data_IF_321955091269
#
_entry.id   IF_321955091269
#
_cell.length_a   1.000
_cell.length_b   1.000
_cell.length_c   1.000
_cell.angle_alpha   90.00
_cell.angle_beta   90.00
_cell.angle_gamma   90.00
#
_symmetry.space_group_name_H-M   'P 1'
#
loop_
_entity.id
_entity.type
_entity.pdbx_description
1 polymer ?
#
# COMPACT_ATOMS: atom_id res chain seq x y z
N UNK A 1 87.63 -29.22 11.19
CA UNK A 1 87.45 -28.26 10.89
C UNK A 1 85.92 -28.27 10.60
N UNK A 2 85.74 -27.94 11.55
CA UNK A 2 84.40 -26.81 12.15
C UNK A 2 83.56 -25.90 10.81
N UNK A 3 82.76 -26.16 10.62
CA UNK A 3 81.54 -24.69 11.27
C UNK A 3 79.69 -25.06 11.06
N UNK A 4 79.60 -24.58 12.19
CA UNK A 4 78.12 -24.44 12.78
C UNK A 4 77.64 -23.73 11.87
N UNK A 5 76.17 -24.11 11.77
CA UNK A 5 75.10 -23.34 11.20
C UNK A 5 73.66 -23.64 11.94
N UNK A 6 73.62 -22.39 12.83
CA UNK A 6 72.52 -22.22 13.28
C UNK A 6 71.59 -21.94 12.78
N UNK A 7 70.18 -22.98 12.62
CA UNK A 7 69.09 -22.30 12.28
C UNK A 7 68.27 -21.45 12.72
N UNK A 8 67.89 -20.30 12.77
CA UNK A 8 66.74 -19.70 13.71
C UNK A 8 65.49 -19.65 12.52
N UNK A 9 64.39 -20.68 13.56
CA UNK A 9 63.06 -19.97 13.06
C UNK A 9 62.49 -19.83 14.20
N UNK A 10 62.17 -18.50 13.83
CA UNK A 10 61.35 -17.60 15.18
C UNK A 10 59.69 -16.78 14.33
N UNK A 11 58.82 -17.38 14.97
CA UNK A 11 57.51 -16.93 15.10
C UNK A 11 56.85 -15.83 14.23
N UNK A 12 56.20 -16.14 13.59
CA UNK A 12 54.96 -15.29 13.11
C UNK A 12 53.66 -15.94 12.96
N UNK A 13 53.29 -16.06 14.43
CA UNK A 13 52.26 -16.45 14.70
C UNK A 13 51.70 -15.65 15.54
N UNK A 14 51.29 -14.35 15.54
CA UNK A 14 50.70 -12.93 16.20
C UNK A 14 50.13 -12.40 15.32
N UNK A 15 49.53 -12.47 14.51
CA UNK A 15 49.07 -11.58 13.49
C UNK A 15 47.55 -10.92 12.87
N UNK A 16 46.92 -12.78 13.29
CA UNK A 16 45.86 -12.88 12.93
C UNK A 16 44.02 -12.84 13.53
N UNK A 17 44.60 -12.29 15.09
CA UNK A 17 43.76 -12.19 16.30
C UNK A 17 42.84 -10.80 16.12
N UNK A 18 43.18 -9.69 15.28
CA UNK A 18 42.75 -8.33 15.80
C UNK A 18 42.21 -8.12 14.62
N UNK A 19 41.62 -8.95 13.79
CA UNK A 19 40.52 -8.61 12.83
C UNK A 19 39.08 -8.74 12.84
N UNK A 20 38.99 -9.65 13.87
CA UNK A 20 37.74 -10.83 13.92
C UNK A 20 36.85 -9.90 14.31
N UNK A 21 36.98 -8.64 15.47
CA UNK A 21 36.28 -7.89 16.27
C UNK A 21 35.21 -7.28 15.73
N UNK A 22 35.73 -6.08 14.42
CA UNK A 22 34.65 -5.21 14.14
C UNK A 22 33.54 -6.22 13.60
N UNK A 23 33.63 -7.42 12.91
CA UNK A 23 32.29 -8.01 12.25
C UNK A 23 31.12 -7.96 12.79
N UNK A 24 31.15 -8.26 14.45
CA UNK A 24 30.19 -8.62 15.18
C UNK A 24 29.40 -7.26 15.81
N UNK A 25 30.11 -6.60 15.74
CA UNK A 25 29.55 -5.01 16.22
C UNK A 25 28.97 -4.18 14.98
N UNK A 26 29.08 -4.51 13.73
CA UNK A 26 28.24 -4.07 12.78
C UNK A 26 26.36 -4.84 12.58
N UNK A 27 26.94 -6.15 12.73
CA UNK A 27 25.77 -7.45 12.65
C UNK A 27 25.08 -6.75 13.74
N UNK A 28 25.35 -6.42 14.91
CA UNK A 28 24.47 -5.84 16.38
C UNK A 28 23.72 -4.89 16.14
N UNK A 29 24.61 -3.71 15.86
CA UNK A 29 24.02 -2.89 15.01
C UNK A 29 23.09 -2.26 13.81
N UNK A 30 23.24 -3.32 13.27
CA UNK A 30 22.18 -3.60 11.91
C UNK A 30 20.91 -4.53 12.77
N UNK A 31 20.83 -5.35 13.80
CA UNK A 31 19.54 -5.98 14.32
C UNK A 31 18.79 -4.94 14.71
N UNK A 32 19.71 -4.31 15.71
CA UNK A 32 19.12 -3.18 16.47
C UNK A 32 17.95 -2.11 15.91
N UNK A 33 19.00 -1.41 14.48
CA UNK A 33 18.02 -0.88 13.92
C UNK A 33 16.80 -1.31 13.53
N UNK A 34 16.94 -2.43 12.51
CA UNK A 34 15.81 -3.58 12.76
C UNK A 34 14.63 -3.26 13.13
N UNK A 35 15.20 -3.88 14.82
CA UNK A 35 14.58 -3.58 15.74
C UNK A 35 13.83 -2.51 16.08
N UNK A 36 13.81 -1.32 15.84
CA UNK A 36 13.26 0.07 15.96
C UNK A 36 12.63 -0.09 14.32
N UNK A 37 13.12 -0.13 13.44
CA UNK A 37 12.54 -0.16 12.32
C UNK A 37 10.95 -0.75 12.53
N UNK A 38 10.83 -2.18 12.71
CA UNK A 38 9.94 -2.70 12.83
C UNK A 38 8.62 -2.40 14.02
N UNK A 39 9.56 -1.78 15.18
CA UNK A 39 8.59 -1.59 16.10
C UNK A 39 7.86 0.10 15.39
N UNK A 40 8.67 0.87 15.08
CA UNK A 40 8.32 2.16 14.40
C UNK A 40 6.89 1.47 13.29
N UNK A 41 6.95 0.74 12.45
CA UNK A 41 6.11 0.40 11.22
C UNK A 41 4.77 -0.16 12.46
N UNK A 42 4.96 -0.96 13.41
CA UNK A 42 4.38 -2.06 13.61
C UNK A 42 2.79 -0.74 14.71
N UNK A 43 3.87 0.05 15.41
CA UNK A 43 3.13 1.59 15.53
C UNK A 43 2.24 2.31 15.08
N UNK A 44 2.85 2.76 13.52
CA UNK A 44 2.16 3.43 12.68
C UNK A 44 1.02 2.45 12.11
N UNK A 45 1.43 1.23 12.41
CA UNK A 45 0.06 0.50 11.70
C UNK A 45 -1.15 0.18 12.87
N UNK A 46 -0.50 -0.06 13.56
CA UNK A 46 -1.69 -0.27 14.69
C UNK A 46 -2.45 1.66 14.44
N UNK A 47 -2.44 2.75 14.57
CA UNK A 47 -2.61 3.75 14.68
C UNK A 47 -3.84 4.15 13.67
N UNK A 48 -2.94 3.32 12.46
CA UNK A 48 -3.68 3.31 10.98
C UNK A 48 -5.26 2.56 11.48
N UNK A 49 -5.05 1.51 11.66
CA UNK A 49 -6.00 0.17 12.17
C UNK A 49 -6.77 1.05 13.38
N UNK A 50 -6.66 1.85 13.98
CA UNK A 50 -7.56 2.30 14.94
C UNK A 50 -8.37 3.54 14.29
N UNK A 51 -8.05 4.36 13.39
CA UNK A 51 -8.71 5.26 12.25
C UNK A 51 -9.40 4.55 11.99
N UNK A 52 -9.02 3.40 11.26
CA UNK A 52 -10.26 2.71 10.52
C UNK A 52 -11.27 1.83 11.02
N UNK A 53 -11.17 2.04 12.40
CA UNK A 53 -12.20 1.17 13.64
C UNK A 53 -12.72 1.99 13.76
N UNK A 54 -12.34 3.48 14.18
CA UNK A 54 -13.43 4.72 14.24
C UNK A 54 -13.84 4.81 13.30
N UNK A 55 -13.67 4.95 11.56
CA UNK A 55 -14.37 5.00 10.38
C UNK A 55 -15.61 4.38 10.64
N UNK A 56 -14.97 2.97 10.48
CA UNK A 56 -16.27 2.03 10.35
C UNK A 56 -17.32 1.57 11.52
N UNK A 57 -16.88 2.41 12.60
CA UNK A 57 -18.05 2.44 13.55
C UNK A 57 -18.63 3.89 13.62
N UNK A 58 -18.62 4.89 12.76
CA UNK A 58 -18.73 6.03 12.37
C UNK A 58 -19.78 5.73 11.44
N UNK A 59 -19.81 4.56 10.50
CA UNK A 59 -20.72 5.01 9.50
C UNK A 59 -21.38 3.62 10.13
N UNK A 60 -21.39 2.81 10.82
CA UNK A 60 -22.49 1.98 11.70
C UNK A 60 -23.46 2.99 12.60
N UNK A 61 -23.07 4.12 13.31
CA UNK A 61 -23.78 4.64 13.24
C UNK A 61 -24.51 5.86 12.62
N UNK A 62 -24.27 5.97 11.71
CA UNK A 62 -24.88 6.75 10.47
C UNK A 62 -25.83 5.50 9.36
N UNK A 63 -25.80 4.73 9.83
CA UNK A 63 -26.79 3.70 9.51
C UNK A 63 -26.28 3.19 8.01
N UNK A 64 -24.86 3.63 7.81
CA UNK A 64 -24.32 3.23 6.03
C UNK A 64 -23.73 2.38 6.24
N UNK A 65 -24.54 1.20 5.82
CA UNK A 65 -24.20 -0.58 5.29
C UNK A 65 -23.75 -0.79 3.78
N UNK A 66 -23.00 -1.47 3.98
CA UNK A 66 -22.43 -2.10 2.38
C UNK A 66 -21.13 -2.88 2.06
N UNK A 67 -20.98 -2.94 0.84
CA UNK A 67 -19.59 -3.79 1.00
C UNK A 67 -18.49 -3.24 1.36
N UNK A 68 -18.76 -1.82 0.65
CA UNK A 68 -17.21 -0.77 0.84
C UNK A 68 -16.97 -0.81 2.78
N UNK A 69 -18.27 -0.85 3.67
CA UNK A 69 -17.89 -1.00 4.74
C UNK A 69 -17.27 -2.47 5.62
N UNK A 70 -17.68 -3.00 4.81
CA UNK A 70 -17.60 -4.92 4.92
C UNK A 70 -15.79 -4.72 4.86
N UNK A 71 -15.45 -4.25 3.67
CA UNK A 71 -14.03 -4.64 3.20
C UNK A 71 -13.20 -2.92 3.87
N UNK A 72 -13.67 -2.36 4.38
CA UNK A 72 -13.14 -1.16 5.49
C UNK A 72 -12.75 -2.23 6.78
N UNK A 73 -13.41 -2.83 7.13
CA UNK A 73 -13.96 -3.65 8.28
C UNK A 73 -12.20 -5.13 8.44
N UNK A 74 -12.97 -5.35 7.43
CA UNK A 74 -11.75 -6.56 6.70
C UNK A 74 -10.27 -5.73 6.75
N UNK A 75 -10.00 -4.77 6.15
CA UNK A 75 -8.53 -3.59 6.12
C UNK A 75 -8.28 -4.01 7.36
N UNK A 76 -9.27 -3.19 7.97
CA UNK A 76 -8.84 -2.88 9.94
C UNK A 76 -8.72 -4.16 10.72
N UNK A 77 -9.14 -5.17 10.42
CA UNK A 77 -8.90 -6.02 11.19
C UNK A 77 -7.69 -6.95 10.63
N UNK A 78 -7.05 -7.32 9.44
CA UNK A 78 -5.46 -7.43 9.15
C UNK A 78 -4.49 -6.75 9.26
N UNK A 79 -4.54 -5.39 9.18
CA UNK A 79 -3.83 -4.02 9.73
C UNK A 79 -3.50 -4.73 11.52
N UNK A 80 -4.85 -4.94 12.46
CA UNK A 80 -5.40 -4.92 13.58
C UNK A 80 -4.35 -6.21 13.73
N UNK A 81 -4.07 -7.20 12.87
CA UNK A 81 -3.40 -8.86 13.53
C UNK A 81 -1.86 -8.60 13.16
N UNK A 82 -1.62 -7.65 11.88
CA UNK A 82 0.07 -7.35 12.00
C UNK A 82 0.25 -6.33 12.64
N UNK A 83 -0.39 -5.50 13.41
CA UNK A 83 0.48 -4.76 14.24
C UNK A 83 -0.02 -5.34 16.04
N UNK A 84 -1.01 -5.89 15.92
CA UNK A 84 -1.23 -6.42 17.36
C UNK A 84 -0.56 -7.54 17.76
N UNK A 85 -0.36 -8.57 17.05
CA UNK A 85 0.29 -9.93 16.68
C UNK A 85 1.48 -10.09 15.88
N UNK A 86 1.75 -9.90 14.68
CA UNK A 86 2.94 -9.97 13.89
C UNK A 86 4.24 -9.30 14.48
N UNK A 87 3.91 -7.72 14.72
CA UNK A 87 4.82 -7.29 14.49
C UNK A 87 6.08 -7.58 16.13
N UNK A 88 5.00 -7.26 16.99
CA UNK A 88 5.60 -7.79 18.70
C UNK A 88 6.68 -9.20 18.21
N UNK A 89 6.22 -9.78 17.67
CA UNK A 89 6.34 -11.21 17.40
C UNK A 89 7.78 -11.25 16.54
N UNK A 90 7.85 -10.66 15.73
CA UNK A 90 9.01 -10.20 14.53
C UNK A 90 10.35 -9.23 15.77
N UNK A 91 10.04 -8.30 15.84
CA UNK A 91 10.39 -7.86 17.41
C UNK A 91 11.35 -8.64 18.71
N UNK A 92 10.52 -9.48 19.11
CA UNK A 92 10.84 -10.21 19.71
C UNK A 92 12.41 -11.77 19.28
N UNK A 93 11.95 -11.38 18.42
CA UNK A 93 12.23 -12.65 17.05
C UNK A 93 13.81 -11.97 16.81
N UNK A 94 14.08 -10.45 16.34
CA UNK A 94 14.76 -9.56 16.28
C UNK A 94 15.85 -9.21 17.45
N UNK A 95 15.19 -8.68 18.60
CA UNK A 95 15.85 -8.79 19.99
C UNK A 95 16.52 -10.33 20.45
N UNK A 96 15.90 -11.56 20.67
CA UNK A 96 16.68 -12.56 20.78
C UNK A 96 17.42 -13.12 19.67
N UNK A 97 17.80 -12.82 18.43
CA UNK A 97 18.92 -12.56 17.70
C UNK A 97 19.72 -12.19 17.72
N UNK A 98 19.80 -10.49 18.48
CA UNK A 98 20.70 -9.69 19.29
C UNK A 98 21.32 -10.37 20.33
N UNK A 99 20.36 -10.49 21.17
CA UNK A 99 21.08 -11.15 22.39
C UNK A 99 21.25 -12.44 22.93
N UNK A 100 20.95 -12.91 22.27
CA UNK A 100 20.93 -14.85 22.18
C UNK A 100 22.22 -15.52 22.53
N UNK A 101 22.79 -16.57 22.26
CA UNK A 101 23.64 -17.36 22.08
C UNK A 101 23.67 -17.92 20.48
N UNK A 102 25.30 -18.14 19.99
CA UNK A 102 25.08 -18.13 18.85
C UNK A 102 24.33 -19.05 17.82
N UNK A 103 24.04 -20.44 18.64
CA UNK A 103 23.37 -21.14 17.09
C UNK A 103 21.78 -20.64 17.34
N UNK A 104 21.57 -19.65 18.34
CA UNK A 104 20.01 -19.52 18.26
C UNK A 104 19.73 -17.78 17.73
N UNK A 105 20.99 -17.27 17.77
CA UNK A 105 20.85 -16.35 16.52
C UNK A 105 19.98 -16.51 15.65
N UNK A 106 20.85 -17.18 14.85
CA UNK A 106 20.84 -17.68 13.11
C UNK A 106 19.28 -17.87 13.18
N UNK A 107 18.81 -19.16 13.98
CA UNK A 107 17.37 -19.66 14.13
C UNK A 107 16.23 -18.48 14.40
N UNK A 108 16.42 -17.50 15.03
CA UNK A 108 15.65 -16.09 15.66
C UNK A 108 16.27 -15.28 14.36
N UNK A 109 16.70 -14.87 13.69
CA UNK A 109 17.13 -13.99 12.39
C UNK A 109 16.11 -14.80 11.53
N UNK A 110 16.26 -15.87 11.29
CA UNK A 110 15.24 -16.74 10.01
C UNK A 110 13.94 -16.60 10.43
N UNK A 111 13.61 -16.99 11.62
CA UNK A 111 12.26 -16.54 12.14
C UNK A 111 11.41 -15.02 11.28
N UNK A 112 12.63 -14.40 12.26
CA UNK A 112 12.39 -12.81 12.07
C UNK A 112 12.02 -11.72 10.56
N UNK A 113 12.88 -13.03 9.67
CA UNK A 113 12.40 -12.07 7.87
C UNK A 113 11.65 -13.22 7.66
N UNK A 114 10.95 -14.39 8.13
CA UNK A 114 10.03 -15.58 7.63
C UNK A 114 8.66 -14.36 7.87
N UNK A 115 8.71 -14.17 9.12
CA UNK A 115 7.49 -13.09 10.16
C UNK A 115 7.38 -11.77 9.35
N UNK A 116 8.61 -11.20 8.71
CA UNK A 116 8.67 -9.58 7.96
C UNK A 116 8.29 -10.01 6.78
N UNK A 117 8.71 -11.18 5.72
CA UNK A 117 7.89 -11.61 4.88
C UNK A 117 6.73 -11.73 4.76
N UNK A 118 6.42 -12.46 5.72
CA UNK A 118 4.39 -12.78 6.00
C UNK A 118 3.71 -11.38 5.90
N UNK A 119 4.20 -10.47 7.08
CA UNK A 119 3.88 -9.27 7.43
C UNK A 119 3.34 -8.07 6.10
N UNK A 120 4.34 -8.12 5.32
CA UNK A 120 4.76 -7.96 4.01
C UNK A 120 3.60 -7.97 3.12
N UNK A 121 3.55 -9.84 3.21
CA UNK A 121 2.44 -10.45 2.30
C UNK A 121 0.89 -9.31 2.75
N UNK A 122 0.48 -9.29 3.67
CA UNK A 122 -0.57 -9.09 4.04
C UNK A 122 -0.39 -7.74 3.88
N UNK A 123 0.18 -6.48 4.05
CA UNK A 123 -0.03 -5.55 3.91
C UNK A 123 0.08 -5.19 2.50
N UNK A 124 0.59 -6.33 1.46
CA UNK A 124 0.28 -6.09 0.18
C UNK A 124 -1.13 -6.57 -0.74
N UNK A 125 -1.30 -7.09 0.06
CA UNK A 125 -3.09 -7.55 -0.35
C UNK A 125 -3.77 -6.37 0.53
N UNK A 126 -3.76 -5.83 1.51
CA UNK A 126 -4.20 -4.79 2.19
C UNK A 126 -3.95 -3.61 0.62
N UNK A 127 -2.92 -3.06 0.29
CA UNK A 127 -2.72 -2.11 -0.47
C UNK A 127 -3.90 -2.64 -1.94
N UNK A 128 -3.77 -3.76 -2.43
CA UNK A 128 -4.24 -4.07 -3.37
C UNK A 128 -5.35 -3.94 -3.88
N UNK A 129 -6.30 -4.11 -2.10
CA UNK A 129 -7.75 -4.15 -1.92
C UNK A 129 -8.14 -2.60 -1.91
N UNK A 130 -7.29 -1.78 -1.69
CA UNK A 130 -7.78 -0.06 -1.34
C UNK A 130 -7.20 0.09 -3.28
N UNK A 131 -6.16 -0.46 -3.68
CA UNK A 131 -6.53 -0.02 -4.93
C UNK A 131 -7.26 -0.36 -5.71
N UNK A 132 -8.05 -1.28 -5.49
CA UNK A 132 -9.33 -1.73 -6.26
C UNK A 132 -10.53 -1.32 -6.17
N UNK A 133 -10.57 -0.88 -4.52
CA UNK A 133 -12.02 0.00 -4.48
C UNK A 133 -12.06 1.07 -5.06
N UNK A 134 -10.09 2.00 -4.90
CA UNK A 134 -9.89 2.99 -5.73
C UNK A 134 -10.40 3.26 -7.49
N UNK A 135 -9.94 2.13 -7.99
CA UNK A 135 -10.33 1.97 -8.97
C UNK A 135 -11.77 2.13 -10.17
N UNK A 136 -13.05 1.27 -8.92
CA UNK A 136 -14.06 1.08 -9.00
C UNK A 136 -14.59 2.20 -8.79
N UNK A 137 -14.62 3.44 -7.75
CA UNK A 137 -14.91 4.65 -7.75
C UNK A 137 -14.92 5.21 -9.00
N UNK A 138 -13.56 5.48 -9.40
CA UNK A 138 -12.74 6.12 -10.45
C UNK A 138 -13.90 5.71 -11.67
N UNK A 139 -14.28 4.15 -11.84
CA UNK A 139 -14.78 3.84 -12.81
C UNK A 139 -16.53 4.41 -12.61
N UNK A 140 -16.77 4.26 -11.47
CA UNK A 140 -18.53 4.82 -11.12
C UNK A 140 -18.16 6.45 -11.71
N UNK A 141 -17.99 7.25 -11.18
CA UNK A 141 -17.66 8.38 -11.55
C UNK A 141 -17.66 9.01 -13.13
N UNK A 142 -16.24 8.48 -13.90
CA UNK A 142 -15.96 7.84 -15.45
C UNK A 142 -18.11 8.04 -16.14
N UNK A 143 -18.68 6.78 -15.39
CA UNK A 143 -19.99 5.98 -16.14
C UNK A 143 -20.92 7.09 -15.80
N UNK A 144 -21.15 7.41 -14.66
CA UNK A 144 -21.91 8.79 -14.12
C UNK A 144 -21.66 10.09 -15.28
N UNK A 145 -20.02 10.62 -15.71
CA UNK A 145 -20.09 11.45 -16.79
C UNK A 145 -20.46 11.59 -17.94
N UNK A 146 -20.03 9.89 -18.06
CA UNK A 146 -20.99 9.91 -19.44
C UNK A 146 -21.93 9.93 -19.82
N UNK A 147 -22.94 9.26 -19.05
CA UNK A 147 -24.35 9.41 -18.65
C UNK A 147 -24.93 10.68 -19.05
N UNK A 148 -24.31 11.62 -18.22
CA UNK A 148 -24.96 12.80 -17.97
C UNK A 148 -24.40 13.52 -19.60
N UNK A 149 -23.24 13.23 -19.93
CA UNK A 149 -23.36 13.48 -21.45
C UNK A 149 -24.09 13.17 -22.68
N UNK A 150 -24.70 12.08 -22.11
CA UNK A 150 -25.36 11.07 -23.03
C UNK A 150 -26.81 11.71 -23.08
N UNK A 151 -27.27 12.34 -21.72
CA UNK A 151 -28.31 13.04 -21.70
C UNK A 151 -28.38 14.59 -22.26
N UNK A 152 -27.19 15.03 -21.90
CA UNK A 152 -27.47 16.25 -22.83
C UNK A 152 -27.30 16.24 -23.95
N UNK A 153 -26.81 15.57 -24.95
CA UNK A 153 -27.03 15.01 -26.59
C UNK A 153 -27.99 15.00 -26.64
N UNK A 154 -28.71 13.63 -25.96
CA UNK A 154 -30.26 13.98 -26.22
C UNK A 154 -31.21 14.76 -26.12
N UNK A 155 -30.85 15.98 -25.19
CA UNK A 155 -31.92 16.95 -25.08
C UNK A 155 -31.60 17.54 -26.16
N UNK A 156 -30.10 17.90 -26.87
CA UNK A 156 -29.97 18.76 -28.16
C UNK A 156 -30.55 18.48 -29.14
N UNK A 157 -30.35 16.85 -29.27
CA UNK A 157 -31.12 16.30 -30.77
C UNK A 157 -32.52 16.70 -30.52
N UNK A 158 -33.39 16.56 -29.30
CA UNK A 158 -34.63 16.98 -29.31
C UNK A 158 -35.23 17.95 -29.79
N UNK A 159 -34.21 18.99 -29.06
CA UNK A 159 -34.32 20.52 -29.72
C UNK A 159 -34.14 20.39 -31.05
N UNK A 160 -33.32 20.25 -31.33
CA UNK A 160 -32.85 20.27 -33.16
C UNK A 160 -33.68 20.02 -33.82
N UNK A 161 -34.79 18.43 -33.44
CA UNK A 161 -35.69 18.28 -34.31
C UNK A 161 -37.11 19.12 -33.70
N UNK A 162 -37.06 19.44 -32.43
CA UNK A 162 -38.40 20.36 -32.56
C UNK A 162 -38.14 21.49 -33.59
N UNK A 163 -37.05 22.16 -33.57
CA UNK A 163 -36.57 23.37 -33.73
C UNK A 163 -37.12 23.13 -35.47
N UNK A 164 -36.43 22.05 -35.77
CA UNK A 164 -36.71 21.66 -37.68
C UNK A 164 -37.96 21.21 -38.27
N UNK A 165 -39.38 21.12 -37.25
CA UNK A 165 -40.72 21.03 -37.11
C UNK A 165 -41.14 22.45 -37.19
N UNK A 166 -40.72 23.39 -36.58
CA UNK A 166 -41.71 24.44 -36.55
C UNK A 166 -41.85 25.25 -38.22
N UNK A 167 -42.85 24.99 -38.99
CA UNK A 167 -42.98 25.73 -40.47
C UNK A 167 -42.25 26.95 -39.77
N UNK A 168 -41.68 27.19 -41.12
CA UNK A 168 -40.85 28.48 -41.53
C UNK A 168 -42.41 29.32 -41.71
N UNK A 169 -42.58 30.33 -40.77
CA UNK A 169 -44.30 31.60 -41.23
C UNK A 169 -43.39 32.45 -42.27
N UNK A 170 -42.18 32.34 -42.67
CA UNK A 170 -41.22 33.37 -43.43
C UNK A 170 -41.83 33.03 -44.37
N UNK A 171 -42.30 31.79 -45.10
CA UNK A 171 -42.14 30.95 -46.42
C UNK A 171 -43.65 31.08 -47.21
N UNK A 172 -44.40 30.95 -46.01
CA UNK A 172 -46.00 31.36 -46.66
C UNK A 172 -46.50 32.80 -46.67
N UNK A 173 -46.00 33.86 -46.26
CA UNK A 173 -45.96 35.06 -46.51
C UNK A 173 -45.05 36.26 -47.86
N UNK A 174 -44.31 34.91 -48.24
CA UNK A 174 -43.51 34.91 -49.76
C UNK A 174 -44.88 34.36 -51.12
N UNK A 175 -45.18 33.37 -50.97
CA UNK A 175 -45.75 32.91 -51.56
C UNK A 175 -47.34 33.26 -51.56
N UNK A 176 -48.06 34.15 -50.60
CA UNK A 176 -48.79 34.49 -51.15
C UNK A 176 -48.85 35.87 -51.44
N UNK A 177 -47.73 36.42 -51.43
CA UNK A 177 -47.24 37.94 -52.30
C UNK A 177 -47.28 37.96 -53.71
N UNK A 178 -46.61 36.80 -54.02
CA UNK A 178 -46.69 36.16 -55.66
C UNK A 178 -48.04 36.09 -56.23
N UNK A 179 -48.85 35.49 -55.45
CA UNK A 179 -50.09 35.46 -56.30
C UNK A 179 -51.07 36.24 -56.36
N UNK A 180 -50.86 37.51 -55.42
CA UNK A 180 -51.49 38.88 -55.88
C UNK A 180 -51.23 40.06 -57.36
N UNK A 181 -50.10 39.52 -57.51
CA UNK A 181 -49.45 40.16 -58.46
C UNK A 181 -50.08 39.26 -60.37
N UNK A 182 -50.76 38.43 -60.12
CA UNK A 182 -51.25 37.56 -61.60
C UNK A 182 -52.80 37.62 -61.22
#
# INVERSE_FOLDING_TARGET
>A
MTTRLASRTRSRIAGCCLFLVPLTLVAETSLFKQEQGQQRIGSSTANSAALLAELVDEFGRNGLEGTDVEILGGIQKVMGNVSGELMPQIVGQLHAARTGDAPGRRAQALNAYAGQKSASYQMRQVLLEYQRQLALYQLAERLQALGDRQSTNLHEAVALIMASRKPSAVRRKNDFAISRRL
#
